data_IF_287307395565
#
_entry.id   IF_287307395565
#
_cell.length_a   1.000
_cell.length_b   1.000
_cell.length_c   1.000
_cell.angle_alpha   90.00
_cell.angle_beta   90.00
_cell.angle_gamma   90.00
#
_symmetry.space_group_name_H-M   'P 1'
#
loop_
_entity.id
_entity.type
_entity.pdbx_description
1 polymer ?
#
# COMPACT_ATOMS: atom_id res chain seq x y z
N UNK A 1 -63.73 17.92 76.94
CA UNK A 1 -63.53 17.20 76.27
C UNK A 1 -62.71 16.54 75.26
N UNK A 2 -62.10 15.53 75.46
CA UNK A 2 -61.08 15.15 74.69
C UNK A 2 -61.54 14.24 73.35
N UNK A 3 -60.46 14.88 72.64
CA UNK A 3 -60.95 14.28 70.82
C UNK A 3 -60.08 12.88 70.79
N UNK A 4 -60.99 11.73 71.07
CA UNK A 4 -59.81 10.31 70.91
C UNK A 4 -59.75 10.27 68.97
N UNK A 5 -58.54 10.42 68.85
CA UNK A 5 -58.08 10.04 67.36
C UNK A 5 -57.95 8.34 67.21
N UNK A 6 -58.64 8.38 66.49
CA UNK A 6 -58.44 6.49 66.25
C UNK A 6 -57.13 6.42 65.16
N UNK A 7 -56.41 5.71 65.13
CA UNK A 7 -55.19 5.61 63.89
C UNK A 7 -55.66 4.49 63.10
N UNK A 8 -56.06 5.42 62.07
CA UNK A 8 -56.17 3.91 60.51
C UNK A 8 -54.77 3.06 60.65
N UNK A 9 -55.32 2.20 60.71
CA UNK A 9 -54.25 0.74 59.86
C UNK A 9 -54.57 0.94 58.69
N UNK A 10 -53.51 1.29 57.47
CA UNK A 10 -53.32 0.91 56.35
C UNK A 10 -52.63 -0.82 56.34
N UNK A 11 -53.34 -1.37 55.01
CA UNK A 11 -53.42 -2.71 54.91
C UNK A 11 -51.83 -2.70 54.11
N UNK A 12 -50.99 -3.51 54.66
CA UNK A 12 -49.47 -3.93 53.86
C UNK A 12 -49.57 -4.48 52.79
N UNK A 13 -49.06 -4.36 52.19
CA UNK A 13 -49.46 -4.34 50.27
C UNK A 13 -48.34 -6.05 50.38
N UNK A 14 -48.48 -7.18 50.12
CA UNK A 14 -47.60 -8.13 49.80
C UNK A 14 -46.78 -8.13 48.98
N UNK A 15 -45.65 -8.90 49.02
CA UNK A 15 -44.26 -8.68 48.46
C UNK A 15 -44.43 -9.56 47.08
N UNK A 16 -44.32 -8.66 45.55
CA UNK A 16 -44.45 -9.55 44.57
C UNK A 16 -42.96 -10.36 44.51
N UNK A 17 -43.25 -11.89 44.31
CA UNK A 17 -42.45 -12.48 43.59
C UNK A 17 -41.72 -12.28 42.61
N UNK A 18 -40.54 -11.53 42.49
CA UNK A 18 -39.78 -11.16 40.93
C UNK A 18 -39.14 -12.94 40.72
N UNK A 19 -39.80 -13.63 40.10
CA UNK A 19 -39.15 -15.06 39.53
C UNK A 19 -38.57 -14.77 38.53
N UNK A 20 -37.71 -14.58 37.89
CA UNK A 20 -36.97 -15.73 36.69
C UNK A 20 -36.72 -15.18 35.65
N UNK A 21 -36.33 -13.94 35.54
CA UNK A 21 -36.26 -13.20 33.97
C UNK A 21 -34.97 -13.27 33.42
N UNK A 22 -34.11 -12.85 34.50
CA UNK A 22 -32.53 -12.83 34.23
C UNK A 22 -31.83 -14.36 33.00
N UNK A 23 -31.83 -15.11 34.40
CA UNK A 23 -31.94 -16.79 33.16
C UNK A 23 -32.43 -16.96 32.12
N UNK A 24 -33.65 -16.33 31.87
CA UNK A 24 -34.21 -16.15 30.42
C UNK A 24 -33.37 -15.43 29.22
N UNK A 25 -33.01 -14.07 29.97
CA UNK A 25 -32.14 -13.06 29.24
C UNK A 25 -30.85 -13.68 28.78
N UNK A 26 -29.76 -14.60 30.04
CA UNK A 26 -28.52 -14.95 29.64
C UNK A 26 -28.78 -16.14 28.56
N UNK A 27 -30.01 -17.07 28.68
CA UNK A 27 -29.95 -17.54 27.60
C UNK A 27 -30.54 -17.45 26.45
N UNK A 28 -30.90 -16.91 25.77
CA UNK A 28 -31.28 -15.43 24.52
C UNK A 28 -30.00 -15.20 24.01
N UNK A 29 -29.35 -14.48 25.29
CA UNK A 29 -28.35 -13.82 24.83
C UNK A 29 -26.91 -14.27 24.41
N UNK A 30 -26.82 -15.77 24.79
CA UNK A 30 -26.09 -16.37 25.08
C UNK A 30 -25.95 -17.39 23.59
N UNK A 31 -27.33 -17.90 23.10
CA UNK A 31 -27.68 -18.27 22.07
C UNK A 31 -27.55 -17.29 20.62
N UNK A 32 -27.60 -16.34 20.94
CA UNK A 32 -27.54 -15.16 19.79
C UNK A 32 -25.74 -14.77 19.40
N UNK A 33 -25.43 -14.80 21.08
CA UNK A 33 -23.72 -14.50 20.64
C UNK A 33 -22.86 -15.58 20.41
N UNK A 34 -22.99 -16.89 20.30
CA UNK A 34 -23.01 -18.48 19.46
C UNK A 34 -23.00 -18.03 18.36
N UNK A 35 -24.57 -17.67 17.73
CA UNK A 35 -24.87 -17.42 16.37
C UNK A 35 -23.77 -16.51 15.97
N UNK A 36 -23.92 -15.22 16.02
CA UNK A 36 -22.80 -14.69 16.07
C UNK A 36 -21.51 -14.72 15.68
N UNK A 37 -21.01 -15.46 16.61
CA UNK A 37 -19.04 -15.90 16.86
C UNK A 37 -19.22 -17.17 15.69
N UNK A 38 -19.92 -17.90 15.10
CA UNK A 38 -19.99 -19.04 14.34
C UNK A 38 -20.04 -18.21 13.20
N UNK A 39 -21.04 -17.66 13.03
CA UNK A 39 -20.84 -16.33 11.36
C UNK A 39 -19.54 -15.57 11.64
N UNK A 40 -19.31 -15.33 11.98
CA UNK A 40 -18.13 -14.44 11.98
C UNK A 40 -16.49 -15.31 11.95
N UNK A 41 -16.22 -16.54 12.89
CA UNK A 41 -15.50 -17.62 12.43
C UNK A 41 -15.59 -17.81 10.98
N UNK A 42 -16.56 -18.53 10.28
CA UNK A 42 -16.76 -19.01 9.55
C UNK A 42 -16.68 -18.17 7.99
N UNK A 43 -17.13 -16.43 8.69
CA UNK A 43 -16.16 -15.49 7.58
C UNK A 43 -14.62 -15.33 7.60
N UNK A 44 -14.23 -15.40 8.57
CA UNK A 44 -12.89 -15.23 8.76
C UNK A 44 -12.05 -16.16 7.99
N UNK A 45 -12.92 -17.65 8.08
CA UNK A 45 -12.36 -19.42 7.83
C UNK A 45 -12.11 -18.77 6.28
N UNK A 46 -13.53 -18.22 5.76
CA UNK A 46 -13.28 -18.46 4.12
C UNK A 46 -12.73 -17.31 3.82
N UNK A 47 -12.18 -15.75 4.25
CA UNK A 47 -11.84 -14.61 4.12
C UNK A 47 -10.18 -15.04 4.14
N UNK A 48 -9.69 -15.93 5.11
CA UNK A 48 -8.47 -15.76 5.33
C UNK A 48 -7.26 -16.56 4.14
N UNK A 49 -6.85 -15.68 3.38
CA UNK A 49 -5.51 -16.07 2.81
C UNK A 49 -4.26 -17.04 3.22
N UNK A 50 -4.02 -17.18 4.49
CA UNK A 50 -3.52 -17.89 5.25
C UNK A 50 -3.25 -18.99 6.18
N UNK A 51 -4.24 -19.83 5.66
CA UNK A 51 -4.27 -20.97 5.78
C UNK A 51 -3.15 -21.98 5.96
N UNK A 52 -2.52 -21.79 6.74
CA UNK A 52 -0.75 -22.36 6.59
C UNK A 52 -1.03 -24.21 6.23
N UNK A 53 -0.70 -24.48 5.38
CA UNK A 53 -0.63 -26.10 5.07
C UNK A 53 -0.29 -26.67 6.27
N UNK A 54 -0.47 -27.96 6.58
CA UNK A 54 -0.55 -28.64 7.77
C UNK A 54 1.01 -29.16 8.08
N UNK A 55 1.67 -29.05 8.28
CA UNK A 55 3.23 -28.74 8.25
C UNK A 55 2.77 -30.24 9.10
N UNK A 56 3.09 -31.46 7.89
CA UNK A 56 3.40 -32.92 8.13
C UNK A 56 4.54 -33.51 9.04
N UNK A 57 4.57 -34.11 10.45
CA UNK A 57 5.63 -34.14 11.09
C UNK A 57 7.02 -34.74 10.41
N UNK A 58 8.04 -34.16 10.40
CA UNK A 58 9.35 -34.36 10.34
C UNK A 58 9.56 -35.85 10.70
N UNK A 59 9.46 -36.89 10.26
CA UNK A 59 10.51 -38.04 10.53
C UNK A 59 11.68 -37.53 10.41
N UNK A 60 12.66 -37.92 11.63
CA UNK A 60 13.89 -37.84 11.51
C UNK A 60 14.19 -39.03 10.35
N UNK A 61 14.48 -38.66 9.24
CA UNK A 61 15.35 -39.62 7.88
C UNK A 61 16.69 -39.33 8.57
N UNK A 62 16.98 -40.65 8.85
CA UNK A 62 18.17 -41.11 8.82
C UNK A 62 18.84 -41.29 7.64
N UNK A 63 19.80 -41.49 6.88
CA UNK A 63 20.40 -41.74 5.69
C UNK A 63 19.79 -41.21 4.13
N UNK A 64 19.57 -40.20 3.75
CA UNK A 64 19.72 -39.13 2.47
C UNK A 64 21.26 -38.83 2.29
N UNK A 65 22.05 -39.18 1.00
CA UNK A 65 23.23 -38.67 0.79
C UNK A 65 22.79 -37.00 0.23
N UNK A 66 23.65 -36.04 0.68
CA UNK A 66 23.16 -34.53 0.51
C UNK A 66 23.07 -34.06 -1.21
N UNK A 67 21.71 -33.98 -1.68
CA UNK A 67 21.07 -33.89 -2.71
C UNK A 67 22.23 -32.35 -2.98
N UNK A 68 23.06 -32.34 -4.12
CA UNK A 68 23.84 -31.31 -4.84
C UNK A 68 23.00 -30.11 -4.79
N UNK A 69 23.82 -29.04 -3.65
CA UNK A 69 23.25 -27.75 -3.89
C UNK A 69 23.35 -27.15 -5.33
N UNK A 70 22.40 -26.79 -6.43
CA UNK A 70 22.88 -26.32 -7.63
C UNK A 70 23.43 -24.71 -7.05
N UNK A 71 24.97 -25.01 -7.15
CA UNK A 71 25.54 -23.27 -6.20
C UNK A 71 26.75 -23.67 -6.60
N UNK A 72 27.53 -24.22 -7.38
CA UNK A 72 29.48 -24.24 -7.14
C UNK A 72 29.52 -23.07 -7.97
N UNK A 73 30.44 -22.11 -7.25
CA UNK A 73 31.04 -21.23 -8.16
C UNK A 73 32.25 -21.62 -8.90
N UNK A 74 31.24 -21.78 -10.45
CA UNK A 74 32.17 -22.86 -11.56
C UNK A 74 31.90 -23.55 -12.45
N UNK A 75 30.47 -22.80 -12.98
CA UNK A 75 29.81 -23.46 -14.46
C UNK A 75 28.99 -22.73 -14.77
N UNK A 76 29.17 -21.61 -16.07
CA UNK A 76 28.58 -20.80 -16.33
C UNK A 76 29.28 -20.69 -18.05
N UNK A 77 29.12 -21.26 -18.43
CA UNK A 77 29.44 -21.01 -19.99
C UNK A 77 29.05 -19.29 -20.44
N UNK A 78 30.17 -18.47 -20.31
CA UNK A 78 29.69 -17.28 -20.28
C UNK A 78 28.85 -16.83 -21.55
N UNK A 79 27.56 -16.70 -21.75
CA UNK A 79 26.93 -15.80 -22.89
C UNK A 79 27.40 -14.94 -22.63
N UNK A 80 28.54 -14.45 -23.68
CA UNK A 80 28.60 -13.21 -24.31
C UNK A 80 27.37 -13.10 -25.18
N UNK A 81 26.28 -12.07 -24.52
CA UNK A 81 25.77 -11.07 -25.03
C UNK A 81 26.52 -9.78 -26.05
N UNK A 82 27.08 -10.67 -27.06
CA UNK A 82 27.64 -10.33 -28.30
C UNK A 82 26.28 -8.98 -28.62
N UNK A 83 26.57 -7.69 -27.98
CA UNK A 83 25.71 -6.77 -28.19
C UNK A 83 25.48 -6.42 -29.82
N UNK A 84 24.75 -6.65 -30.66
CA UNK A 84 24.51 -6.48 -32.28
C UNK A 84 24.30 -4.68 -32.26
N UNK A 85 24.88 -3.56 -31.72
CA UNK A 85 24.47 -2.58 -31.87
C UNK A 85 25.75 -1.62 -32.64
N UNK A 86 26.71 -2.24 -33.49
CA UNK A 86 27.31 -1.73 -34.71
C UNK A 86 26.89 -2.32 -35.89
N UNK A 87 25.94 -3.02 -35.85
CA UNK A 87 25.31 -3.81 -37.21
C UNK A 87 23.86 -3.25 -37.41
N UNK A 88 23.35 -1.58 -37.05
CA UNK A 88 22.87 -0.73 -37.05
C UNK A 88 23.53 0.42 -37.57
N UNK A 89 24.26 0.62 -38.28
CA UNK A 89 24.17 1.64 -38.91
C UNK A 89 23.91 1.68 -40.40
N UNK A 90 22.98 1.88 -40.69
CA UNK A 90 22.37 1.79 -42.60
C UNK A 90 23.93 2.58 -43.04
N UNK A 91 24.67 1.28 -43.51
CA UNK A 91 25.32 1.20 -44.44
C UNK A 91 25.03 1.82 -45.66
N UNK A 92 24.36 3.04 -45.87
CA UNK A 92 23.58 3.69 -47.05
C UNK A 92 24.66 3.63 -48.22
N UNK A 93 24.61 2.20 -48.64
CA UNK A 93 24.74 2.18 -50.32
C UNK A 93 23.69 3.00 -50.83
N UNK A 94 23.92 4.09 -51.49
CA UNK A 94 23.53 4.38 -53.17
C UNK A 94 24.77 5.67 -53.14
N UNK A 95 25.79 4.97 -54.35
CA UNK A 95 26.60 6.08 -55.06
C UNK A 95 25.65 5.62 -56.75
N UNK A 96 25.29 6.82 -56.83
CA UNK A 96 26.11 6.85 -58.16
C UNK A 96 26.49 8.26 -58.07
N UNK A 97 27.81 8.95 -58.66
CA UNK A 97 28.57 9.72 -59.00
C UNK A 97 27.47 10.61 -60.61
N UNK A 98 27.38 11.75 -60.24
CA UNK A 98 27.50 12.89 -61.11
C UNK A 98 27.41 14.25 -61.24
N UNK A 99 27.52 15.14 -61.55
CA UNK A 99 27.25 16.85 -61.68
C UNK A 99 27.01 17.36 -60.91
N UNK A 100 28.30 18.43 -60.35
CA UNK A 100 27.98 19.88 -60.23
C UNK A 100 28.36 20.46 -61.75
N UNK A 101 27.46 21.46 -62.01
CA UNK A 101 27.62 23.02 -61.39
C UNK A 101 26.26 23.39 -61.12
N UNK A 102 26.74 24.99 -60.35
CA UNK A 102 26.04 26.15 -60.30
C UNK A 102 24.81 26.61 -60.73
N UNK A 103 24.01 27.10 -59.51
CA UNK A 103 23.55 28.86 -59.69
C UNK A 103 23.05 28.62 -58.30
N UNK A 104 23.28 29.61 -57.45
CA UNK A 104 22.02 30.53 -56.89
C UNK A 104 21.90 31.57 -58.07
N UNK A 105 20.95 32.45 -57.93
CA UNK A 105 20.17 33.05 -57.02
C UNK A 105 18.40 33.35 -57.06
N UNK A 106 17.78 33.93 -55.96
CA UNK A 106 17.12 34.79 -55.83
C UNK A 106 15.24 33.73 -55.39
N UNK A 107 14.61 34.34 -55.38
CA UNK A 107 14.31 35.32 -53.73
C UNK A 107 13.02 35.14 -53.26
N UNK A 108 13.16 35.70 -51.43
CA UNK A 108 11.77 34.92 -50.77
C UNK A 108 10.72 36.22 -51.05
N UNK A 109 9.84 36.75 -50.01
CA UNK A 109 9.49 36.19 -48.44
C UNK A 109 8.40 35.98 -47.75
N UNK A 110 8.58 35.67 -46.40
CA UNK A 110 7.42 35.95 -45.66
C UNK A 110 7.75 35.27 -44.24
N UNK A 111 8.54 36.08 -43.09
CA UNK A 111 7.79 36.38 -41.71
C UNK A 111 7.28 35.29 -40.90
N UNK A 112 7.42 35.45 -39.37
CA UNK A 112 8.26 34.57 -38.57
C UNK A 112 7.69 34.08 -37.26
N UNK A 113 8.10 32.22 -37.49
CA UNK A 113 7.62 32.06 -36.07
C UNK A 113 8.90 31.36 -35.20
N UNK A 114 8.72 32.34 -34.02
CA UNK A 114 9.04 32.20 -32.88
C UNK A 114 10.59 30.79 -33.06
N UNK A 115 11.62 31.12 -32.75
CA UNK A 115 12.71 30.38 -32.81
C UNK A 115 12.11 30.03 -31.02
N UNK A 116 12.11 28.25 -30.87
CA UNK A 116 12.50 27.81 -29.66
C UNK A 116 13.50 27.58 -29.71
N UNK A 117 14.47 27.95 -28.12
CA UNK A 117 16.26 27.36 -27.89
C UNK A 117 16.10 26.16 -27.61
N UNK A 118 17.20 25.09 -28.41
CA UNK A 118 17.01 23.80 -28.17
C UNK A 118 17.43 23.36 -26.41
N UNK A 119 17.02 22.09 -26.50
CA UNK A 119 17.40 22.24 -24.70
C UNK A 119 18.77 22.78 -24.05
N UNK A 120 19.17 23.31 -23.48
CA UNK A 120 20.25 23.36 -22.43
C UNK A 120 20.60 22.42 -21.73
N UNK A 121 21.33 21.45 -22.19
CA UNK A 121 22.00 20.54 -21.13
C UNK A 121 22.90 20.67 -20.03
N UNK A 122 22.09 21.55 -19.05
CA UNK A 122 22.91 21.78 -18.05
C UNK A 122 22.44 20.93 -16.66
N UNK A 123 23.59 20.33 -16.18
CA UNK A 123 24.26 20.00 -15.09
C UNK A 123 23.70 18.29 -15.03
N UNK A 124 24.33 17.55 -14.76
CA UNK A 124 23.97 16.24 -14.04
C UNK A 124 23.30 16.08 -12.64
N UNK A 125 22.20 16.83 -12.69
CA UNK A 125 21.37 16.85 -11.47
C UNK A 125 21.21 15.16 -11.01
N UNK A 126 22.14 14.69 -10.08
CA UNK A 126 22.04 13.43 -9.02
C UNK A 126 20.36 12.83 -9.29
N UNK A 127 19.60 12.04 -9.43
CA UNK A 127 18.48 11.56 -9.86
C UNK A 127 18.09 12.16 -8.23
N UNK A 128 17.49 13.39 -7.45
CA UNK A 128 16.69 13.31 -6.72
C UNK A 128 15.81 12.10 -6.35
N UNK A 129 16.42 10.98 -5.88
CA UNK A 129 15.75 9.94 -5.22
C UNK A 129 14.63 9.91 -4.43
N UNK A 130 13.37 11.08 -4.93
CA UNK A 130 12.36 10.79 -3.75
C UNK A 130 11.77 9.39 -3.17
N UNK A 131 12.09 9.88 -1.46
CA UNK A 131 11.56 8.73 -0.45
C UNK A 131 10.44 9.39 -0.59
N UNK A 132 9.64 8.23 0.04
CA UNK A 132 8.09 8.74 0.65
C UNK A 132 7.83 7.54 1.85
N UNK A 133 6.90 7.71 2.76
CA UNK A 133 6.59 7.24 4.09
C UNK A 133 5.53 6.73 3.55
N UNK A 134 5.17 5.53 2.93
CA UNK A 134 4.28 4.61 2.88
C UNK A 134 3.33 4.29 3.94
N UNK A 135 2.12 4.76 4.86
CA UNK A 135 1.87 4.52 5.82
C UNK A 135 0.57 3.08 5.89
N UNK A 136 0.02 3.32 5.21
CA UNK A 136 -0.77 2.09 4.76
C UNK A 136 -1.36 2.02 2.64
N UNK A 137 -2.08 0.79 2.85
CA UNK A 137 -2.31 0.51 1.42
C UNK A 137 -4.03 0.11 1.66
N UNK A 138 -5.30 0.76 1.54
CA UNK A 138 -6.87 0.23 1.57
C UNK A 138 -7.11 0.57 -0.01
N UNK A 139 -8.43 -1.11 0.17
CA UNK A 139 -8.97 -1.75 -0.80
C UNK A 139 -10.09 -0.42 -1.02
N UNK A 140 -10.62 0.12 0.17
CA UNK A 140 -11.65 1.41 0.51
C UNK A 140 -10.85 2.19 0.22
N UNK A 141 -11.82 3.17 -0.64
CA UNK A 141 -11.50 4.75 -0.51
C UNK A 141 -11.71 5.35 1.19
N UNK A 142 -12.67 4.50 1.17
CA UNK A 142 -13.08 5.74 2.64
C UNK A 142 -12.01 5.31 3.82
N UNK A 143 -12.10 4.21 4.12
CA UNK A 143 -10.16 3.96 5.01
C UNK A 143 -8.99 4.63 4.93
N UNK A 144 -8.69 4.58 3.49
CA UNK A 144 -7.61 5.64 3.40
C UNK A 144 -7.77 6.77 3.74
N UNK A 145 -9.14 7.71 3.26
CA UNK A 145 -9.59 9.12 3.43
C UNK A 145 -9.53 9.67 5.09
N UNK A 146 -10.12 8.17 6.00
CA UNK A 146 -10.08 8.19 7.70
C UNK A 146 -9.03 8.28 7.85
N UNK A 147 -7.73 7.66 7.37
CA UNK A 147 -6.45 7.70 7.65
C UNK A 147 -5.68 9.15 7.50
N UNK A 148 -6.30 9.77 6.05
CA UNK A 148 -5.34 11.09 5.98
C UNK A 148 -5.87 11.80 6.52
N UNK A 149 -7.12 12.06 6.82
CA UNK A 149 -7.81 12.80 8.27
C UNK A 149 -7.54 12.78 9.56
N UNK A 150 -6.99 11.54 10.05
CA UNK A 150 -6.33 11.52 11.38
C UNK A 150 -4.64 11.66 10.98
N UNK A 151 -4.00 11.49 10.32
CA UNK A 151 -2.49 12.37 9.97
C UNK A 151 -3.01 13.61 10.05
N UNK A 152 -3.46 14.70 9.00
CA UNK A 152 -3.84 15.96 9.41
C UNK A 152 -3.95 16.16 10.37
N UNK A 153 -4.90 15.59 11.30
CA UNK A 153 -5.15 16.01 12.99
C UNK A 153 -4.04 15.79 13.40
N UNK A 154 -2.98 14.96 13.57
CA UNK A 154 -1.46 14.72 13.73
C UNK A 154 -0.34 15.97 13.54
N UNK A 155 -1.11 16.99 12.37
CA UNK A 155 -0.44 18.11 12.35
C UNK A 155 0.62 16.92 10.68
N UNK A 156 0.63 15.58 10.61
CA UNK A 156 1.53 15.33 9.41
C UNK A 156 0.86 15.30 7.62
N UNK A 157 0.98 15.36 6.90
CA UNK A 157 0.61 15.73 5.38
C UNK A 157 0.56 14.91 4.62
N UNK A 158 -0.65 13.88 4.94
CA UNK A 158 -0.46 12.55 3.78
C UNK A 158 -1.26 12.71 2.63
N UNK A 159 -0.95 12.17 1.60
CA UNK A 159 -2.05 11.84 0.32
C UNK A 159 -2.31 10.62 -0.13
N UNK A 160 -3.16 10.69 0.12
CA UNK A 160 -4.01 9.45 -0.17
C UNK A 160 -4.50 9.28 -2.26
N UNK A 161 -3.43 8.23 -2.57
CA UNK A 161 -3.41 7.92 -4.11
C UNK A 161 -4.21 6.17 -4.30
N UNK A 162 -4.15 6.75 -5.82
CA UNK A 162 -5.39 5.54 -6.28
C UNK A 162 -4.27 4.83 -7.07
N UNK A 163 -3.83 3.71 -6.92
CA UNK A 163 -2.57 2.95 -7.64
C UNK A 163 -3.31 1.27 -7.67
N UNK A 164 -2.93 1.03 -9.00
CA UNK A 164 -3.34 -0.44 -9.22
C UNK A 164 -2.20 -1.35 -8.72
N UNK A 165 -2.39 -2.28 -7.99
CA UNK A 165 -1.20 -3.62 -8.01
C UNK A 165 -1.34 -4.32 -9.10
N UNK A 166 0.09 -5.16 -9.66
CA UNK A 166 0.37 -6.13 -10.48
C UNK A 166 -0.89 -6.91 -10.90
N UNK A 167 -1.61 -7.55 -9.47
CA UNK A 167 -3.14 -8.38 -9.31
C UNK A 167 -3.88 -7.62 -9.99
N UNK A 168 -3.74 -6.48 -10.52
CA UNK A 168 -5.29 -5.80 -11.45
C UNK A 168 -6.01 -4.71 -10.39
N UNK A 169 -5.76 -5.24 -8.98
CA UNK A 169 -6.59 -4.45 -7.97
C UNK A 169 -6.23 -3.17 -7.67
N UNK A 170 -7.66 -2.38 -7.41
CA UNK A 170 -6.90 -1.20 -6.98
C UNK A 170 -7.23 -0.83 -6.03
N UNK A 171 -5.73 -0.29 -5.20
CA UNK A 171 -6.06 -0.06 -3.57
C UNK A 171 -5.59 1.52 -3.61
N UNK A 172 -5.69 2.01 -1.91
CA UNK A 172 -5.50 3.80 -2.14
C UNK A 172 -4.13 3.50 -1.06
N UNK A 173 -3.11 3.93 -1.44
CA UNK A 173 -1.72 4.01 -1.01
C UNK A 173 -2.33 5.30 -0.14
N UNK A 174 -1.50 5.82 0.99
CA UNK A 174 -1.68 6.60 1.65
C UNK A 174 -0.07 7.09 2.12
N UNK A 175 0.58 7.42 1.40
CA UNK A 175 1.96 8.33 1.65
C UNK A 175 2.31 9.51 1.99
N UNK A 176 3.41 9.67 2.74
CA UNK A 176 3.88 10.93 3.10
C UNK A 176 4.68 11.88 2.44
N UNK A 177 4.76 12.61 2.28
CA UNK A 177 5.68 13.49 1.70
C UNK A 177 6.83 13.20 0.52
N UNK A 178 7.38 13.34 -0.69
CA UNK A 178 8.03 13.28 -1.65
C UNK A 178 9.91 13.67 0.13
N UNK A 179 10.38 13.04 0.85
CA UNK A 179 11.46 13.77 1.31
C UNK A 179 12.79 13.44 0.40
N UNK A 180 13.74 14.68 0.38
CA UNK A 180 15.18 14.50 -0.36
C UNK A 180 16.08 13.63 0.44
N UNK A 181 16.07 13.82 1.94
CA UNK A 181 16.83 13.39 2.57
C UNK A 181 16.31 11.95 3.67
N UNK A 182 16.98 11.08 4.54
CA UNK A 182 17.03 10.52 5.22
C UNK A 182 16.69 11.11 6.24
N UNK A 183 17.50 12.00 6.85
CA UNK A 183 17.35 13.02 7.37
C UNK A 183 15.92 13.65 8.14
N UNK A 184 15.29 14.31 6.96
CA UNK A 184 13.84 14.93 6.99
C UNK A 184 12.99 13.68 7.28
N UNK A 185 13.05 12.79 6.89
CA UNK A 185 11.80 10.97 7.37
C UNK A 185 12.14 10.46 8.57
N UNK A 186 13.11 10.69 8.90
CA UNK A 186 13.34 10.18 10.56
C UNK A 186 12.90 10.68 11.70
N UNK A 187 12.41 12.11 11.34
CA UNK A 187 11.55 12.60 12.57
C UNK A 187 10.10 12.53 12.12
N UNK A 188 9.60 12.47 11.15
CA UNK A 188 8.30 12.17 10.68
C UNK A 188 8.06 10.96 10.90
N UNK A 189 8.88 9.93 11.11
CA UNK A 189 8.45 8.61 11.01
C UNK A 189 8.40 8.62 12.69
N UNK A 190 9.57 9.09 13.47
CA UNK A 190 8.91 9.48 14.46
C UNK A 190 7.81 9.68 15.17
N UNK A 191 7.12 11.00 14.85
CA UNK A 191 5.63 11.45 15.06
C UNK A 191 4.93 10.58 14.54
N UNK A 192 4.87 9.80 13.30
CA UNK A 192 3.90 8.99 13.04
C UNK A 192 3.72 7.81 14.04
N UNK A 193 4.67 7.18 14.31
CA UNK A 193 5.13 6.03 15.40
C UNK A 193 4.14 7.01 16.97
N UNK A 194 4.63 7.79 17.30
CA UNK A 194 4.16 8.62 18.84
C UNK A 194 2.36 8.59 18.06
N UNK A 195 1.85 8.88 17.15
CA UNK A 195 0.46 8.77 16.41
C UNK A 195 -0.30 7.65 16.58
N UNK A 196 1.31 6.28 16.51
CA UNK A 196 0.16 5.10 16.21
C UNK A 196 0.39 4.34 15.15
N UNK A 197 0.88 5.38 14.26
CA UNK A 197 1.31 4.51 12.85
C UNK A 197 2.11 4.04 12.38
N UNK A 198 2.43 2.78 11.82
CA UNK A 198 3.69 2.22 11.26
C UNK A 198 3.48 2.71 9.88
N UNK A 199 5.04 3.49 9.23
CA UNK A 199 5.24 3.61 8.11
C UNK A 199 6.52 3.21 7.67
N UNK A 200 6.29 2.26 6.21
CA UNK A 200 7.62 1.67 5.87
C UNK A 200 7.87 2.75 4.51
N UNK A 201 9.13 2.90 4.11
CA UNK A 201 9.90 3.27 3.23
C UNK A 201 9.71 3.21 1.92
N UNK A 202 9.40 4.08 1.06
CA UNK A 202 8.98 3.62 -0.52
C UNK A 202 9.93 4.53 -1.41
N UNK A 203 10.90 4.26 -2.04
CA UNK A 203 11.33 4.99 -3.41
C UNK A 203 10.91 5.00 -4.10
N UNK A 204 10.42 6.33 -4.84
CA UNK A 204 9.95 6.37 -6.06
C UNK A 204 11.21 6.54 -7.32
N UNK A 205 11.95 5.80 -7.95
CA UNK A 205 12.46 6.13 -9.23
C UNK A 205 11.59 6.98 -10.20
N UNK A 206 12.69 8.09 -10.98
CA UNK A 206 11.41 9.09 -11.94
C UNK A 206 11.02 7.90 -12.71
#
# INVERSE_FOLDING_TARGET
>A
MSRDRKPVLKPARAPSRSGGGTLIGIFIGLVFGALIAAGAAWYFTRSNPFQAAPVAPRVPSADQPPAALPGKPGDRPVVKQDFEFYKILPQGDNVPAAVDPAAKPAQPPKLPAQQAPAPVQEAAAKPVERLYLQVGAFENPGEADNLKARLALAGIEASAQRAQLADGRVVHRVRIGPFSSPEDMNPTRARLAAAGFNASVSRSNP
#
